data_IF_879720906349
#
_entry.id   IF_879720906349
#
_cell.length_a   1.000
_cell.length_b   1.000
_cell.length_c   1.000
_cell.angle_alpha   90.00
_cell.angle_beta   90.00
_cell.angle_gamma   90.00
#
_symmetry.space_group_name_H-M   'P 1'
#
loop_
_entity.id
_entity.type
_entity.pdbx_description
1 polymer ?
#
# COMPACT_ATOMS: atom_id res chain seq x y z
N UNK A 1 -17.44 38.08 5.44
CA UNK A 1 -15.77 38.73 6.25
C UNK A 1 -15.94 37.94 7.84
N UNK A 2 -16.87 38.18 8.49
CA UNK A 2 -16.68 37.41 9.95
C UNK A 2 -16.58 36.22 10.27
N UNK A 3 -16.91 35.14 9.36
CA UNK A 3 -16.57 33.69 9.08
C UNK A 3 -15.37 33.10 8.56
N UNK A 4 -14.82 33.98 7.90
CA UNK A 4 -13.06 33.97 6.99
C UNK A 4 -12.47 33.91 8.16
N UNK A 5 -12.27 34.87 9.12
CA UNK A 5 -11.86 35.31 10.56
C UNK A 5 -11.65 34.59 11.73
N UNK A 6 -12.91 33.52 12.02
CA UNK A 6 -13.46 33.00 13.12
C UNK A 6 -12.25 31.69 12.35
N UNK A 7 -12.51 31.16 11.39
CA UNK A 7 -11.78 29.34 10.74
C UNK A 7 -10.34 29.98 10.85
N UNK A 8 -9.96 31.34 10.26
CA UNK A 8 -8.71 31.37 10.35
C UNK A 8 -7.93 31.47 11.73
N UNK A 9 -8.67 31.80 12.80
CA UNK A 9 -8.14 32.14 14.11
C UNK A 9 -8.65 30.40 14.82
N UNK A 10 -9.26 30.06 14.29
CA UNK A 10 -9.17 27.95 14.99
C UNK A 10 -8.16 27.53 14.24
N UNK A 11 -7.83 27.79 12.61
CA UNK A 11 -7.09 27.37 11.73
C UNK A 11 -5.29 27.77 13.07
N UNK A 12 -5.34 28.57 12.91
CA UNK A 12 -4.00 29.25 13.79
C UNK A 12 -3.70 28.39 15.35
N UNK A 13 -5.03 28.18 15.79
CA UNK A 13 -4.89 27.76 17.48
C UNK A 13 -4.71 26.34 17.20
N UNK A 14 -5.20 25.40 16.34
CA UNK A 14 -5.55 24.35 16.53
C UNK A 14 -4.27 22.83 15.75
N UNK A 15 -4.01 23.94 14.75
CA UNK A 15 -2.48 23.44 13.44
C UNK A 15 -1.50 22.63 14.34
N UNK A 16 -1.02 23.15 14.96
CA UNK A 16 0.33 22.82 15.20
C UNK A 16 -0.26 20.78 16.24
N UNK A 17 -1.86 21.34 17.30
CA UNK A 17 -1.89 20.38 18.00
C UNK A 17 -2.94 19.30 16.98
N UNK A 18 -3.36 19.47 16.21
CA UNK A 18 -3.56 18.37 15.06
C UNK A 18 -2.28 17.77 14.24
N UNK A 19 -1.20 18.65 13.78
CA UNK A 19 0.16 18.10 13.67
C UNK A 19 0.84 17.46 14.40
N UNK A 20 0.63 17.66 15.87
CA UNK A 20 1.75 16.58 16.90
C UNK A 20 0.54 15.60 16.83
N UNK A 21 -0.64 15.33 16.55
CA UNK A 21 -1.49 14.33 16.68
C UNK A 21 -1.20 12.82 15.19
N UNK A 22 -0.94 13.50 14.67
CA UNK A 22 -0.77 13.19 13.06
C UNK A 22 0.35 12.25 13.37
N UNK A 23 2.09 12.89 14.04
CA UNK A 23 3.14 12.94 14.14
C UNK A 23 2.98 11.45 15.31
N UNK A 24 2.37 10.78 16.06
CA UNK A 24 2.08 9.83 16.85
C UNK A 24 2.00 9.00 16.25
N UNK A 25 1.87 8.65 14.73
CA UNK A 25 1.07 7.63 13.59
C UNK A 25 2.17 7.79 12.88
N UNK A 26 2.51 8.48 12.20
CA UNK A 26 3.49 8.79 11.05
C UNK A 26 4.96 9.77 11.22
N UNK A 27 5.78 9.06 11.20
CA UNK A 27 7.18 9.63 11.51
C UNK A 27 7.55 10.70 10.06
N UNK A 28 7.10 10.75 9.24
CA UNK A 28 7.00 11.43 7.63
C UNK A 28 5.90 12.89 8.37
N UNK A 29 7.49 13.85 8.40
CA UNK A 29 6.60 15.34 8.57
C UNK A 29 6.02 16.12 7.83
N UNK A 30 6.52 15.90 6.32
CA UNK A 30 6.04 16.15 5.27
C UNK A 30 3.95 15.53 5.30
N UNK A 31 4.24 14.43 4.73
CA UNK A 31 2.92 13.89 5.07
C UNK A 31 1.91 13.75 5.99
N UNK A 32 2.47 14.01 7.29
CA UNK A 32 1.76 14.75 8.36
C UNK A 32 0.90 16.30 8.42
N UNK A 33 1.90 16.69 7.38
CA UNK A 33 1.50 18.41 7.20
C UNK A 33 0.52 18.03 5.75
N UNK A 34 0.86 17.64 5.02
CA UNK A 34 -0.45 17.29 3.99
C UNK A 34 -1.87 16.81 4.62
N UNK A 35 -1.83 15.83 5.46
CA UNK A 35 -3.15 14.86 6.11
C UNK A 35 -3.55 15.74 6.96
N UNK A 36 -3.08 17.06 7.51
CA UNK A 36 -3.73 18.01 8.40
C UNK A 36 -4.08 19.20 7.54
N UNK A 37 -3.44 19.17 6.38
CA UNK A 37 -3.92 20.50 5.27
C UNK A 37 -5.36 19.79 4.92
N UNK A 38 -5.45 18.61 4.52
CA UNK A 38 -6.77 18.41 3.95
C UNK A 38 -7.60 18.25 5.20
N UNK A 39 -7.19 17.76 6.46
CA UNK A 39 -8.50 17.54 7.19
C UNK A 39 -9.19 19.01 7.77
N UNK A 40 -8.17 20.54 7.42
CA UNK A 40 -8.50 21.66 7.39
C UNK A 40 -9.36 22.06 5.88
N UNK A 41 -9.07 21.60 4.92
CA UNK A 41 -9.90 21.70 3.82
C UNK A 41 -11.40 20.89 4.05
N UNK A 42 -11.63 19.54 4.23
CA UNK A 42 -12.41 18.61 5.03
C UNK A 42 -13.28 20.14 6.01
N UNK A 43 -12.90 20.10 6.89
CA UNK A 43 -13.29 21.11 7.87
C UNK A 43 -13.67 22.13 7.32
N UNK A 44 -12.99 22.86 6.22
CA UNK A 44 -14.06 24.19 5.74
C UNK A 44 -15.11 23.63 5.15
N UNK A 45 -15.72 22.70 4.59
CA UNK A 45 -16.62 22.06 3.62
C UNK A 45 -17.66 22.33 4.82
N UNK A 46 -17.50 21.49 6.00
CA UNK A 46 -18.71 21.46 6.84
C UNK A 46 -18.53 22.38 7.53
N UNK A 47 -17.84 23.90 8.01
CA UNK A 47 -18.09 24.85 8.47
C UNK A 47 -19.14 25.80 7.83
N UNK A 48 -18.73 25.55 6.33
CA UNK A 48 -19.77 26.42 5.47
C UNK A 48 -21.32 25.92 5.40
N UNK A 49 -21.41 25.07 5.92
CA UNK A 49 -23.04 24.27 6.25
C UNK A 49 -23.38 24.25 7.67
N UNK A 50 -23.14 25.21 8.70
CA UNK A 50 -23.27 25.71 9.67
C UNK A 50 -23.21 24.63 10.58
N UNK A 51 -22.38 23.01 10.46
CA UNK A 51 -22.24 22.05 11.56
C UNK A 51 -21.45 22.45 12.52
N UNK A 52 -21.23 23.48 13.43
CA UNK A 52 -20.26 23.92 13.88
C UNK A 52 -19.92 23.48 15.19
N UNK A 53 -20.55 23.13 16.41
CA UNK A 53 -20.58 22.18 17.46
C UNK A 53 -19.60 21.09 17.66
N UNK A 54 -18.98 20.39 16.20
CA UNK A 54 -18.37 19.81 16.78
C UNK A 54 -16.83 19.17 16.19
N UNK A 55 -16.73 20.62 15.47
CA UNK A 55 -15.37 20.43 14.39
C UNK A 55 -13.96 20.30 14.83
N UNK A 56 -13.77 20.16 15.90
CA UNK A 56 -12.35 19.50 16.31
C UNK A 56 -12.79 17.89 16.15
N UNK A 57 -13.89 17.62 16.53
CA UNK A 57 -14.05 15.92 16.96
C UNK A 57 -14.18 15.04 15.38
N UNK A 58 -15.13 16.03 14.34
CA UNK A 58 -14.39 15.92 12.73
C UNK A 58 -13.13 15.67 12.29
N UNK A 59 -12.28 16.63 12.72
CA UNK A 59 -11.12 16.68 12.66
C UNK A 59 -10.49 15.60 12.83
N UNK A 60 -10.19 15.42 14.52
CA UNK A 60 -9.59 13.92 14.94
C UNK A 60 -10.00 12.71 14.67
N UNK A 61 -11.15 12.58 14.13
CA UNK A 61 -11.45 11.44 13.20
C UNK A 61 -11.04 11.50 12.10
N UNK A 62 -11.01 12.29 10.86
CA UNK A 62 -10.77 12.50 9.77
C UNK A 62 -9.40 12.03 10.14
N UNK A 63 -8.26 12.95 10.79
CA UNK A 63 -6.55 12.34 11.31
C UNK A 63 -6.62 11.01 11.18
N UNK A 64 -7.26 10.67 12.47
CA UNK A 64 -7.16 9.35 13.00
C UNK A 64 -7.55 8.38 11.95
N UNK A 65 -8.23 8.79 11.08
CA UNK A 65 -8.91 7.40 9.53
C UNK A 65 -7.70 7.58 8.67
N UNK A 66 -6.92 8.89 8.14
CA UNK A 66 -6.39 9.07 7.45
C UNK A 66 -4.59 8.93 7.82
N UNK A 67 -4.22 8.94 8.67
CA UNK A 67 -3.04 8.31 9.19
C UNK A 67 -3.22 6.81 9.38
N UNK A 68 -4.18 6.15 9.82
CA UNK A 68 -4.43 5.00 9.62
C UNK A 68 -4.73 4.18 8.29
N UNK A 69 -5.05 4.40 7.41
CA UNK A 69 -5.37 4.32 5.98
C UNK A 69 -3.78 5.24 5.32
N UNK A 70 -2.71 6.18 5.61
CA UNK A 70 -1.69 6.02 4.90
C UNK A 70 -0.61 4.64 5.46
N UNK A 71 -0.66 4.13 6.85
CA UNK A 71 -0.31 2.98 7.40
C UNK A 71 -0.78 2.19 6.79
N UNK A 72 -1.78 1.62 6.22
CA UNK A 72 -1.75 0.56 5.81
C UNK A 72 -1.58 0.33 4.65
N UNK A 73 -1.81 1.18 3.88
CA UNK A 73 -1.16 1.62 2.17
C UNK A 73 0.99 1.36 2.33
N UNK A 74 1.01 1.64 3.55
CA UNK A 74 2.54 2.03 3.37
C UNK A 74 3.01 0.20 4.04
N UNK A 75 2.36 -0.11 4.74
CA UNK A 75 2.46 -1.96 5.22
C UNK A 75 2.02 -2.83 3.49
N UNK A 76 1.41 -2.38 2.90
CA UNK A 76 0.92 -2.83 1.84
C UNK A 76 1.89 -2.75 0.78
N UNK A 77 2.42 -1.38 0.56
CA UNK A 77 3.58 -1.37 -0.35
C UNK A 77 5.24 -1.67 -0.46
N UNK A 78 5.23 -2.30 1.34
CA UNK A 78 6.31 -2.80 1.73
C UNK A 78 6.53 -4.07 1.46
N UNK A 79 4.90 -4.44 1.66
CA UNK A 79 4.66 -6.47 0.93
C UNK A 79 5.29 -6.33 0.03
N UNK A 80 4.72 -5.24 -1.28
CA UNK A 80 4.83 -5.95 -2.50
C UNK A 80 6.32 -5.44 -3.28
N UNK A 81 7.10 -4.26 -2.12
CA UNK A 81 8.47 -4.22 -2.23
C UNK A 81 9.27 -5.29 -1.99
N UNK A 82 9.09 -6.09 -1.06
CA UNK A 82 9.81 -7.17 -0.76
C UNK A 82 9.76 -8.33 -1.36
N UNK A 83 8.45 -8.37 -2.15
CA UNK A 83 8.00 -9.28 -2.96
C UNK A 83 8.74 -9.17 -4.09
N UNK A 84 8.78 -7.73 -4.77
CA UNK A 84 9.92 -7.71 -5.83
C UNK A 84 11.19 -7.59 -5.25
N UNK A 85 12.04 -7.25 -4.76
CA UNK A 85 13.12 -8.02 -3.99
C UNK A 85 13.62 -9.41 -4.13
N UNK A 86 12.59 -10.16 -3.78
CA UNK A 86 13.03 -11.63 -3.60
C UNK A 86 12.59 -11.90 -5.05
N UNK A 87 12.31 -11.63 -5.92
CA UNK A 87 12.05 -11.83 -7.07
C UNK A 87 13.38 -11.96 -8.22
N UNK A 88 13.97 -10.50 -7.41
CA UNK A 88 15.35 -10.10 -8.78
C UNK A 88 16.56 -10.54 -7.95
N UNK A 89 17.82 -10.80 -9.15
CA UNK A 89 18.89 -10.73 -8.40
C UNK A 89 19.72 -9.95 -7.47
N UNK A 90 20.35 -9.99 -6.55
CA UNK A 90 21.06 -8.99 -5.50
C UNK A 90 21.61 -7.41 -6.90
N UNK A 91 21.42 -7.38 -8.01
CA UNK A 91 22.28 -6.46 -8.61
C UNK A 91 21.52 -4.75 -8.65
N UNK A 92 20.54 -4.98 -8.31
CA UNK A 92 19.29 -3.71 -8.87
C UNK A 92 19.15 -3.16 -8.06
N UNK A 93 19.57 -1.60 -8.67
CA UNK A 93 19.55 -0.50 -7.22
C UNK A 93 18.25 -0.05 -6.63
N UNK A 94 18.43 0.48 -5.77
CA UNK A 94 17.09 1.04 -5.28
C UNK A 94 16.41 2.41 -5.51
N UNK A 95 17.12 3.65 -6.69
CA UNK A 95 16.21 4.21 -6.92
C UNK A 95 15.26 4.35 -7.61
N UNK A 96 15.00 2.54 -8.65
CA UNK A 96 13.70 2.21 -8.55
C UNK A 96 12.74 1.50 -8.40
N UNK A 97 12.10 1.41 -6.74
CA UNK A 97 11.90 0.30 -6.06
C UNK A 97 10.07 1.00 -5.97
N UNK A 98 10.17 1.85 -6.31
CA UNK A 98 8.92 2.47 -6.53
C UNK A 98 7.96 2.48 -7.60
N UNK A 99 8.69 2.92 -8.67
CA UNK A 99 8.62 2.65 -10.10
C UNK A 99 8.07 1.02 -10.32
N UNK A 100 9.24 0.18 -9.77
CA UNK A 100 8.95 -1.05 -10.21
C UNK A 100 7.83 -1.98 -8.73
N UNK A 101 7.83 -1.31 -8.07
CA UNK A 101 6.21 -1.62 -7.42
C UNK A 101 4.93 -1.62 -7.80
N UNK A 102 5.06 -0.43 -8.34
CA UNK A 102 3.94 0.06 -9.09
C UNK A 102 3.61 -0.64 -10.28
N UNK A 103 4.99 -1.26 -11.32
CA UNK A 103 4.49 -2.09 -12.35
C UNK A 103 3.82 -3.80 -11.64
N UNK A 104 4.65 -4.18 -10.71
CA UNK A 104 4.24 -5.47 -10.12
C UNK A 104 2.54 -5.26 -10.14
N UNK A 105 2.37 -4.12 -9.23
CA UNK A 105 0.98 -4.08 -8.83
C UNK A 105 -0.28 -3.89 -9.51
N UNK A 106 0.40 -3.63 -11.33
CA UNK A 106 -0.29 -3.72 -12.64
C UNK A 106 -0.23 -4.94 -13.30
N UNK A 107 0.92 -5.34 -12.87
CA UNK A 107 0.80 -7.10 -13.53
C UNK A 107 0.28 -8.12 -12.91
N UNK A 108 0.39 -7.77 -11.42
CA UNK A 108 -1.04 -8.87 -10.73
C UNK A 108 -2.02 -8.08 -10.93
N UNK A 109 -2.85 -7.11 -11.74
CA UNK A 109 -3.86 -6.45 -11.55
C UNK A 109 -4.60 -7.43 -12.77
N UNK A 110 -3.42 -7.69 -14.07
CA UNK A 110 -3.47 -8.11 -15.28
C UNK A 110 -3.89 -9.50 -14.82
N UNK A 111 -3.80 -10.40 -14.13
CA UNK A 111 -3.98 -11.86 -13.11
C UNK A 111 -4.89 -12.10 -13.70
N UNK A 112 -6.04 -13.32 -13.96
CA UNK A 112 -7.02 -14.00 -13.12
C UNK A 112 -7.46 -13.36 -11.93
N UNK A 113 -8.57 -13.11 -11.36
CA UNK A 113 -9.04 -12.71 -9.79
C UNK A 113 -8.19 -14.40 -8.56
N UNK A 114 -8.99 -15.22 -9.37
CA UNK A 114 -8.45 -16.50 -8.78
C UNK A 114 -6.48 -16.82 -8.55
N UNK A 115 -6.08 -16.65 -10.07
CA UNK A 115 -4.77 -16.54 -9.52
C UNK A 115 -3.87 -15.63 -8.82
N UNK A 116 -4.68 -14.55 -8.98
CA UNK A 116 -3.99 -13.83 -8.15
C UNK A 116 -4.31 -13.63 -7.00
N UNK A 117 -5.41 -14.06 -6.47
CA UNK A 117 -5.63 -13.92 -4.79
C UNK A 117 -4.80 -15.24 -4.24
N UNK A 118 -4.48 -16.29 -4.91
CA UNK A 118 -3.42 -17.71 -4.71
C UNK A 118 -2.06 -16.96 -4.34
N UNK A 119 -1.67 -16.16 -5.30
CA UNK A 119 -0.06 -15.69 -5.32
C UNK A 119 -0.19 -14.47 -4.45
N UNK A 120 -0.74 -13.57 -4.00
CA UNK A 120 -1.08 -12.64 -3.08
C UNK A 120 -1.27 -13.45 -1.32
N UNK A 121 -1.73 -14.33 -1.13
CA UNK A 121 -1.81 -15.28 -0.10
C UNK A 121 -0.75 -15.93 0.07
N UNK A 122 -0.10 -16.61 -0.81
CA UNK A 122 1.18 -16.83 -0.95
C UNK A 122 2.59 -16.38 -0.27
N UNK A 123 2.99 -14.93 -1.30
CA UNK A 123 3.67 -14.40 -1.45
C UNK A 123 3.50 -13.05 -0.50
N UNK A 124 2.89 -12.37 -0.84
CA UNK A 124 2.23 -10.97 0.40
C UNK A 124 1.65 -11.43 1.60
N UNK A 125 0.70 -12.11 1.76
CA UNK A 125 0.22 -12.49 3.06
C UNK A 125 1.08 -14.29 3.60
N UNK A 126 2.07 -14.53 2.81
CA UNK A 126 2.93 -15.91 3.64
C UNK A 126 2.06 -16.91 3.97
N UNK A 127 1.04 -17.16 3.45
CA UNK A 127 0.23 -18.08 3.71
C UNK A 127 1.07 -19.52 2.98
N UNK A 128 1.13 -20.93 4.08
CA UNK A 128 1.42 -21.95 2.79
C UNK A 128 0.62 -22.29 2.11
N UNK A 129 0.79 -23.13 1.01
CA UNK A 129 -0.10 -23.73 0.09
C UNK A 129 -1.02 -24.54 0.52
N UNK A 130 -0.77 -25.11 2.13
CA UNK A 130 -1.67 -26.33 1.91
C UNK A 130 -2.92 -25.30 3.20
N UNK A 131 -2.57 -24.23 3.46
CA UNK A 131 -3.40 -23.46 4.10
C UNK A 131 -4.15 -22.52 2.97
N UNK A 132 -3.79 -22.48 1.73
CA UNK A 132 -4.54 -21.55 0.55
C UNK A 132 -5.74 -22.68 -0.02
N UNK A 133 -4.78 -23.59 -0.50
CA UNK A 133 -5.71 -24.77 -0.62
C UNK A 133 -6.91 -25.86 0.23
N UNK A 134 -6.59 -25.42 1.19
CA UNK A 134 -7.82 -25.44 1.70
C UNK A 134 -9.02 -24.24 2.51
N UNK A 135 -8.62 -23.48 2.65
CA UNK A 135 -9.14 -21.84 2.32
C UNK A 135 -9.98 -21.82 0.95
N UNK A 136 -9.49 -22.42 -0.60
CA UNK A 136 -9.90 -22.55 -1.51
C UNK A 136 -10.85 -23.73 -2.12
N UNK A 137 -10.74 -24.63 -0.95
CA UNK A 137 -11.40 -26.21 -1.55
C UNK A 137 -10.68 -26.43 -3.05
N UNK A 138 -9.44 -26.90 -3.17
CA UNK A 138 -8.55 -27.23 -4.26
C UNK A 138 -7.57 -27.54 -3.77
N UNK A 139 -6.79 -28.54 -4.88
CA UNK A 139 -5.35 -29.19 -4.07
C UNK A 139 -4.28 -28.16 -4.23
N UNK A 140 -3.07 -28.67 -3.33
CA UNK A 140 -1.69 -27.96 -3.38
C UNK A 140 -1.08 -27.84 -4.88
N UNK A 141 -1.45 -28.88 -5.55
CA UNK A 141 -0.91 -29.06 -7.01
C UNK A 141 -1.89 -28.12 -7.95
N UNK A 142 -2.74 -27.72 -7.74
CA UNK A 142 -3.77 -26.21 -8.23
C UNK A 142 -3.12 -25.02 -7.98
N UNK A 143 -3.04 -24.89 -6.82
CA UNK A 143 -1.69 -23.74 -6.51
C UNK A 143 -0.77 -23.73 -7.10
N UNK A 144 -0.06 -24.59 -6.36
CA UNK A 144 1.48 -24.41 -7.34
C UNK A 144 1.06 -24.34 -8.70
N UNK A 145 0.32 -24.89 -9.38
CA UNK A 145 0.13 -24.69 -10.97
C UNK A 145 0.11 -23.05 -11.11
N UNK A 146 -0.74 -22.73 -10.32
CA UNK A 146 -1.60 -21.02 -10.15
C UNK A 146 -0.30 -20.31 -10.24
N UNK A 147 0.58 -20.34 -9.40
CA UNK A 147 1.77 -19.86 -8.66
C UNK A 147 2.72 -19.57 -9.80
N UNK A 148 3.07 -21.17 -10.53
CA UNK A 148 4.35 -21.23 -11.92
C UNK A 148 3.49 -20.19 -12.66
N UNK A 149 2.40 -20.16 -13.27
CA UNK A 149 1.64 -19.39 -14.18
C UNK A 149 1.85 -18.12 -13.91
N UNK A 150 1.63 -17.28 -12.43
CA UNK A 150 1.51 -16.03 -12.15
C UNK A 150 2.68 -15.50 -12.61
N UNK A 151 3.85 -16.03 -11.43
CA UNK A 151 5.48 -15.98 -11.82
C UNK A 151 6.23 -15.76 -13.19
N UNK A 152 5.47 -16.89 -14.11
CA UNK A 152 6.33 -16.63 -15.29
C UNK A 152 5.66 -15.38 -15.78
N UNK A 153 4.48 -15.32 -15.64
CA UNK A 153 3.79 -13.98 -16.49
C UNK A 153 4.36 -12.35 -15.73
N UNK A 154 4.45 -12.65 -14.35
CA UNK A 154 5.44 -11.12 -13.87
C UNK A 154 6.71 -11.25 -14.56
N UNK A 155 7.50 -12.39 -14.33
CA UNK A 155 8.97 -12.22 -14.80
C UNK A 155 8.96 -11.94 -16.20
N UNK A 156 8.10 -12.73 -17.32
CA UNK A 156 8.88 -12.17 -18.84
C UNK A 156 8.08 -10.73 -18.97
N UNK A 157 6.73 -9.90 -18.38
CA UNK A 157 6.73 -8.93 -18.50
C UNK A 157 8.04 -7.52 -17.53
N UNK A 158 8.51 -8.40 -16.97
CA UNK A 158 9.54 -7.74 -16.37
C UNK A 158 10.83 -7.38 -16.95
N UNK A 159 10.99 -8.58 -17.28
CA UNK A 159 12.48 -8.94 -18.32
C UNK A 159 12.33 -8.22 -19.90
N UNK A 160 11.30 -8.10 -20.38
CA UNK A 160 10.48 -7.76 -21.52
C UNK A 160 10.75 -6.00 -21.91
N UNK A 161 10.65 -5.62 -20.60
CA UNK A 161 11.30 -4.34 -20.18
C UNK A 161 12.44 -3.69 -19.81
N UNK A 162 13.15 -4.61 -19.38
CA UNK A 162 14.75 -4.81 -18.92
C UNK A 162 15.81 -5.55 -20.27
N UNK A 163 15.84 -5.26 -21.49
CA UNK A 163 16.26 -6.29 -22.48
C UNK A 163 17.81 -5.61 -22.54
N UNK A 164 18.19 -5.08 -21.73
CA UNK A 164 20.01 -5.30 -21.56
C UNK A 164 20.85 -5.67 -20.78
N UNK A 165 19.91 -6.74 -19.57
CA UNK A 165 20.81 -8.07 -18.80
C UNK A 165 19.52 -9.07 -18.59
N UNK A 166 19.49 -9.92 -19.37
CA UNK A 166 19.10 -11.43 -19.30
C UNK A 166 19.90 -12.03 -17.74
N UNK A 167 19.44 -12.76 -17.10
CA UNK A 167 20.01 -13.68 -16.58
C UNK A 167 18.69 -14.81 -15.69
N UNK A 168 19.08 -16.07 -15.87
CA UNK A 168 18.47 -16.90 -15.65
C UNK A 168 18.39 -17.47 -13.59
N UNK A 169 17.04 -17.63 -13.19
CA UNK A 169 17.39 -18.33 -12.14
C UNK A 169 15.90 -19.62 -11.88
N UNK A 170 16.91 -20.49 -11.39
CA UNK A 170 16.48 -22.42 -11.42
C UNK A 170 14.86 -22.26 -10.91
N UNK A 171 14.15 -23.36 -11.54
CA UNK A 171 13.14 -23.34 -10.96
C UNK A 171 13.11 -24.85 -10.27
N UNK A 172 13.95 -24.54 -9.08
CA UNK A 172 14.19 -25.52 -8.11
C UNK A 172 14.65 -24.75 -6.29
N UNK A 173 14.62 -25.45 -5.58
CA UNK A 173 13.06 -26.65 -4.84
C UNK A 173 13.05 -25.80 -3.36
N UNK A 174 11.94 -25.77 -2.69
CA UNK A 174 11.84 -26.09 -1.88
C UNK A 174 10.48 -26.79 -1.39
N UNK A 175 10.28 -28.14 -1.48
CA UNK A 175 9.81 -29.32 -1.16
C UNK A 175 10.28 -29.25 0.23
N UNK A 176 9.44 -29.84 1.38
CA UNK A 176 9.70 -30.36 2.65
C UNK A 176 10.51 -28.93 3.47
N UNK A 177 10.15 -28.62 4.43
CA UNK A 177 9.61 -29.12 6.27
C UNK A 177 8.94 -28.13 6.71
#
# INVERSE_FOLDING_TARGET
>A
MRELTDFEHFFKENYSKFYYFALRYIDDREVCRDIVSDAFEYAWKFYKNNEIENLKNYIYSFLRNECIDYIRHQVVHQKYAEFYINMMSEEELPEEVDERVALIRKLMDQLTPKTRLILEECYINKKKYKEVAADLEISESAVKKHIVQALKNIRENIVKRDDSRVYNLDINTSTDK
#
